data_IF_316619493256
#
_entry.id   IF_316619493256
#
_cell.length_a   1.000
_cell.length_b   1.000
_cell.length_c   1.000
_cell.angle_alpha   90.00
_cell.angle_beta   90.00
_cell.angle_gamma   90.00
#
_symmetry.space_group_name_H-M   'P 1'
#
loop_
_entity.id
_entity.type
_entity.pdbx_description
1 polymer ?
#
# COMPACT_ATOMS: atom_id res chain seq x y z
N UNK A 1 -10.17 -7.05 10.20
CA UNK A 1 -8.77 -7.63 10.77
C UNK A 1 -8.94 -8.44 12.04
N UNK A 2 -8.69 -9.41 12.04
CA UNK A 2 -8.85 -10.34 13.15
C UNK A 2 -7.66 -10.65 14.18
N UNK A 3 -7.50 -10.83 14.83
CA UNK A 3 -5.90 -11.34 16.08
C UNK A 3 -6.52 -12.11 17.20
N UNK A 4 -6.31 -13.42 17.33
CA UNK A 4 -5.98 -13.81 18.73
C UNK A 4 -6.16 -13.07 19.95
N UNK A 5 -7.21 -13.49 20.62
CA UNK A 5 -7.11 -12.47 22.27
C UNK A 5 -6.24 -13.44 22.87
N UNK A 6 -5.67 -12.37 23.92
CA UNK A 6 -4.37 -13.20 24.50
C UNK A 6 -5.28 -12.39 26.23
N UNK A 7 -5.80 -13.43 26.99
CA UNK A 7 -6.42 -13.40 27.70
C UNK A 7 -5.67 -12.32 29.05
N UNK A 8 -4.34 -11.68 28.67
CA UNK A 8 -3.72 -10.97 29.84
C UNK A 8 -3.97 -9.78 29.33
N UNK A 9 -4.52 -9.32 28.55
CA UNK A 9 -4.59 -8.03 27.71
C UNK A 9 -6.27 -7.40 27.24
N UNK A 10 -6.42 -6.39 28.32
CA UNK A 10 -7.91 -5.88 27.95
C UNK A 10 -8.56 -6.07 25.83
N UNK A 11 -9.47 -6.40 26.23
CA UNK A 11 -9.88 -6.28 24.08
C UNK A 11 -9.77 -4.66 24.01
N UNK A 12 -9.80 -3.84 25.02
CA UNK A 12 -9.39 -2.35 24.21
C UNK A 12 -8.02 -2.06 24.38
N UNK A 13 -7.17 -2.55 24.75
CA UNK A 13 -5.51 -2.36 24.59
C UNK A 13 -4.98 -3.27 23.76
N UNK A 14 -5.86 -4.12 22.91
CA UNK A 14 -5.27 -5.19 21.99
C UNK A 14 -4.80 -3.96 20.66
N UNK A 15 -3.48 -3.82 20.86
CA UNK A 15 -3.19 -3.53 19.64
C UNK A 15 -3.32 -4.00 17.95
N UNK A 16 -3.42 -3.68 17.13
CA UNK A 16 -3.85 -3.92 15.73
C UNK A 16 -2.56 -2.89 14.84
N UNK A 17 -1.46 -3.94 15.07
CA UNK A 17 -0.13 -3.23 14.32
C UNK A 17 0.05 -3.93 12.83
N UNK A 18 -0.41 -4.75 12.76
CA UNK A 18 -0.29 -6.04 11.28
C UNK A 18 -1.44 -6.55 11.22
N UNK A 19 -1.43 -6.64 9.99
CA UNK A 19 -2.46 -7.22 9.12
C UNK A 19 -1.96 -7.97 7.97
N UNK A 20 -3.00 -9.01 7.42
CA UNK A 20 -2.43 -9.87 6.30
C UNK A 20 -3.51 -9.23 5.43
N UNK A 21 -3.12 -8.68 4.45
CA UNK A 21 -3.46 -7.95 2.69
C UNK A 21 -3.69 -8.60 2.22
N UNK A 22 -3.94 -8.98 0.83
CA UNK A 22 -4.04 -9.29 -0.52
C UNK A 22 -3.75 -8.07 -1.14
N UNK A 23 -2.58 -8.23 -2.04
CA UNK A 23 -2.29 -7.43 -2.65
C UNK A 23 -1.98 -7.80 -4.45
N UNK A 24 -2.20 -7.20 -5.32
CA UNK A 24 -2.20 -7.03 -6.37
C UNK A 24 -1.08 -6.41 -7.51
N UNK A 25 -0.05 -7.22 -8.08
CA UNK A 25 0.87 -6.23 -8.79
C UNK A 25 0.72 -6.32 -10.39
N UNK A 26 -0.15 -5.30 -11.22
CA UNK A 26 -0.53 -5.33 -12.44
C UNK A 26 0.59 -4.32 -13.12
N UNK A 27 0.04 -4.39 -14.39
CA UNK A 27 0.79 -3.63 -15.80
C UNK A 27 2.90 -3.57 -15.43
N UNK A 28 3.66 -4.90 -14.76
CA UNK A 28 5.14 -4.77 -15.33
C UNK A 28 5.63 -4.78 -15.99
N UNK A 29 6.58 -3.84 -16.26
CA UNK A 29 7.29 -3.69 -17.40
C UNK A 29 7.91 -4.90 -17.50
N UNK A 30 7.80 -5.47 -19.25
CA UNK A 30 8.13 -6.85 -19.48
C UNK A 30 9.75 -7.36 -19.35
N UNK A 31 10.88 -6.76 -19.10
CA UNK A 31 11.94 -7.07 -18.57
C UNK A 31 11.84 -7.18 -16.97
N UNK A 32 10.18 -6.89 -16.36
CA UNK A 32 10.55 -6.81 -14.89
C UNK A 32 9.16 -8.07 -14.75
N UNK A 33 8.58 -8.94 -15.38
CA UNK A 33 7.63 -9.55 -15.76
C UNK A 33 7.88 -10.67 -14.50
N UNK A 34 8.74 -10.90 -14.16
CA UNK A 34 9.67 -12.37 -13.37
C UNK A 34 8.61 -12.37 -12.12
N UNK A 35 8.51 -13.44 -11.79
CA UNK A 35 8.08 -13.82 -10.39
C UNK A 35 8.71 -13.23 -8.96
N UNK A 36 9.99 -13.41 -9.39
CA UNK A 36 11.54 -13.38 -8.46
C UNK A 36 11.34 -11.49 -7.84
N UNK A 37 10.59 -11.10 -9.17
CA UNK A 37 11.00 -9.20 -9.19
C UNK A 37 9.84 -9.06 -8.28
N UNK A 38 8.56 -9.67 -8.89
CA UNK A 38 7.40 -9.26 -8.62
C UNK A 38 7.16 -9.16 -6.88
N UNK A 39 7.43 -10.52 -6.21
CA UNK A 39 7.81 -11.07 -4.94
C UNK A 39 8.45 -10.12 -4.12
N UNK A 40 9.77 -9.73 -4.66
CA UNK A 40 10.84 -8.51 -4.00
C UNK A 40 9.69 -7.23 -3.67
N UNK A 41 9.09 -6.68 -4.99
CA UNK A 41 8.58 -5.90 -5.21
C UNK A 41 7.42 -5.53 -3.64
N UNK A 42 6.61 -7.22 -3.80
CA UNK A 42 5.77 -7.32 -2.77
C UNK A 42 6.12 -7.45 -1.34
N UNK A 43 7.16 -7.77 -1.23
CA UNK A 43 8.38 -7.82 0.21
C UNK A 43 8.69 -6.67 0.66
N UNK A 44 8.25 -5.52 -0.38
CA UNK A 44 8.58 -4.18 0.50
C UNK A 44 7.58 -3.52 1.34
N UNK A 45 6.29 -4.24 0.94
CA UNK A 45 4.81 -3.96 1.50
C UNK A 45 4.87 -4.44 2.90
N UNK A 46 6.02 -5.35 3.27
CA UNK A 46 5.67 -6.50 4.25
C UNK A 46 5.94 -7.63 4.14
N UNK A 47 5.83 -9.09 5.35
CA UNK A 47 5.82 -9.94 5.01
C UNK A 47 5.30 -11.05 4.18
N UNK A 48 6.08 -11.69 2.68
CA UNK A 48 5.57 -12.03 1.20
C UNK A 48 4.58 -13.25 2.26
N UNK A 49 3.77 -14.02 2.76
CA UNK A 49 3.34 -15.02 2.87
C UNK A 49 3.00 -16.31 1.76
N UNK A 50 2.40 -15.42 0.96
CA UNK A 50 2.07 -16.42 -0.02
C UNK A 50 2.11 -15.54 -1.70
N UNK A 51 2.39 -16.28 -2.71
CA UNK A 51 2.51 -15.36 -3.86
C UNK A 51 2.38 -16.37 -5.23
N UNK A 52 1.41 -15.92 -6.04
CA UNK A 52 1.09 -16.47 -7.30
C UNK A 52 0.98 -15.47 -8.34
N UNK A 53 1.67 -16.00 -9.22
CA UNK A 53 0.99 -15.48 -10.79
C UNK A 53 -0.04 -15.74 -11.38
N UNK A 54 -0.98 -15.05 -11.96
CA UNK A 54 -2.31 -15.18 -12.50
C UNK A 54 -2.25 -14.12 -14.08
N UNK A 55 -2.87 -14.94 -14.89
CA UNK A 55 -3.67 -14.31 -16.04
C UNK A 55 -4.64 -13.93 -15.88
N UNK A 56 -4.70 -12.65 -16.46
CA UNK A 56 -6.24 -12.15 -16.71
C UNK A 56 -7.13 -12.63 -17.99
N UNK A 57 -6.28 -13.56 -18.54
CA UNK A 57 -7.21 -14.32 -19.95
C UNK A 57 -6.10 -14.40 -21.17
N UNK A 58 -6.63 -15.31 -21.75
CA UNK A 58 -5.79 -15.42 -23.19
C UNK A 58 -5.61 -14.60 -24.03
N UNK A 59 -3.84 -13.86 -24.02
CA UNK A 59 -3.51 -12.65 -24.39
C UNK A 59 -3.63 -11.19 -23.75
N UNK A 60 -3.99 -11.30 -22.66
CA UNK A 60 -3.93 -10.35 -21.57
C UNK A 60 -2.89 -10.62 -20.11
N UNK A 61 -2.68 -9.14 -19.54
CA UNK A 61 -1.51 -9.02 -18.90
C UNK A 61 -1.26 -10.31 -17.75
N UNK A 62 -0.40 -10.66 -17.22
CA UNK A 62 -0.39 -11.25 -16.11
C UNK A 62 0.04 -10.66 -14.97
N UNK A 63 -0.50 -11.06 -13.68
CA UNK A 63 -0.37 -10.13 -12.41
C UNK A 63 0.35 -10.81 -11.32
N UNK A 64 0.83 -10.55 -10.66
CA UNK A 64 1.04 -11.08 -9.06
C UNK A 64 -0.13 -11.37 -8.47
N UNK A 65 -0.66 -11.68 -7.59
CA UNK A 65 -1.49 -11.94 -6.36
C UNK A 65 -0.31 -12.28 -5.10
N UNK A 66 -0.52 -11.12 -3.93
CA UNK A 66 0.66 -11.65 -2.42
C UNK A 66 -0.48 -11.43 -1.31
N UNK A 67 -0.42 -12.64 -0.77
CA UNK A 67 -0.52 -12.43 0.41
C UNK A 67 0.26 -11.68 1.59
N UNK A 68 0.53 -10.86 1.67
CA UNK A 68 1.38 -9.82 2.70
C UNK A 68 1.29 -9.37 4.45
N UNK A 69 1.91 -10.11 4.89
CA UNK A 69 2.05 -9.48 6.44
C UNK A 69 2.26 -8.20 6.71
N UNK A 70 1.37 -7.20 6.56
CA UNK A 70 2.40 -5.72 6.79
C UNK A 70 1.84 -5.28 7.84
N UNK A 71 2.70 -3.89 8.08
CA UNK A 71 2.47 -2.79 9.15
C UNK A 71 1.28 -2.08 8.55
N UNK A 72 0.21 -1.77 9.66
CA UNK A 72 -1.10 -1.32 8.97
C UNK A 72 -0.95 0.11 9.72
N UNK A 73 0.10 0.70 10.91
CA UNK A 73 0.08 2.16 11.70
C UNK A 73 1.08 2.86 10.59
N UNK A 74 1.51 2.41 9.36
CA UNK A 74 2.25 3.25 8.63
C UNK A 74 1.16 3.55 6.88
N UNK A 75 1.19 4.73 6.56
CA UNK A 75 0.54 4.87 4.98
C UNK A 75 0.92 3.53 4.08
N UNK A 76 -0.10 2.73 3.50
CA UNK A 76 -0.47 2.42 2.12
C UNK A 76 0.62 3.14 1.30
N UNK A 77 1.48 2.19 0.22
CA UNK A 77 2.43 2.28 -0.63
C UNK A 77 1.42 2.68 -1.60
N UNK A 78 0.87 3.93 -2.37
CA UNK A 78 0.41 4.55 -3.00
C UNK A 78 0.98 5.16 -4.35
N UNK A 79 1.03 3.94 -5.43
CA UNK A 79 0.73 4.35 -6.73
C UNK A 79 1.20 3.43 -7.86
N UNK A 80 1.17 3.86 -9.16
CA UNK A 80 1.77 3.37 -9.89
C UNK A 80 3.63 3.60 -9.80
N UNK A 81 4.21 2.38 -9.70
CA UNK A 81 5.63 1.76 -9.63
C UNK A 81 6.00 1.73 -10.82
N UNK A 82 6.78 2.27 -11.48
CA UNK A 82 7.60 2.09 -13.22
C UNK A 82 6.47 0.87 -14.37
N UNK A 83 5.00 2.10 -14.24
CA UNK A 83 3.94 1.47 -14.85
C UNK A 83 3.08 0.76 -14.18
N UNK A 84 3.56 -0.28 -13.21
CA UNK A 84 2.98 -1.14 -12.46
C UNK A 84 1.89 -0.50 -11.51
N UNK A 85 1.17 -0.98 -11.56
CA UNK A 85 -0.24 -0.97 -10.57
C UNK A 85 -0.58 -1.94 -9.20
N UNK A 86 -0.11 -1.08 -8.21
CA UNK A 86 -0.75 -1.43 -6.67
C UNK A 86 -2.14 -1.66 -6.84
N UNK A 87 -2.73 -3.16 -6.48
CA UNK A 87 -4.20 -3.20 -5.63
C UNK A 87 -4.05 -4.15 -4.67
N UNK A 88 -4.60 -3.15 -3.73
CA UNK A 88 -5.15 -4.03 -2.48
C UNK A 88 -6.41 -4.47 -2.06
N UNK A 89 -6.86 -5.55 -1.82
CA UNK A 89 -8.18 -6.50 -1.99
C UNK A 89 -8.80 -6.32 -0.87
N UNK A 90 -9.76 -5.89 -0.40
CA UNK A 90 -10.62 -5.80 1.17
C UNK A 90 -9.67 -5.61 1.85
N UNK A 91 -8.90 -4.02 1.59
CA UNK A 91 -8.53 -3.27 3.26
C UNK A 91 -9.93 -2.93 3.57
N UNK A 92 -9.78 -2.97 4.93
CA UNK A 92 -10.59 -1.87 6.24
C UNK A 92 -10.23 -0.97 5.89
N UNK A 93 -11.35 -0.09 6.10
CA UNK A 93 -11.48 1.27 6.29
C UNK A 93 -10.08 1.98 6.36
N UNK A 94 -9.80 3.00 5.85
CA UNK A 94 -8.51 3.75 5.20
C UNK A 94 -8.44 5.19 5.72
N UNK A 95 -7.81 5.92 5.62
CA UNK A 95 -7.74 7.44 5.58
C UNK A 95 -7.36 7.63 3.80
N UNK A 96 -7.98 8.53 3.14
CA UNK A 96 -7.58 8.94 2.18
C UNK A 96 -6.82 9.94 1.73
N UNK A 97 -6.59 11.01 3.34
CA UNK A 97 -6.05 11.65 3.35
C UNK A 97 -4.50 11.67 3.63
N UNK A 98 -4.18 10.56 4.37
CA UNK A 98 -3.15 10.32 5.22
C UNK A 98 -2.62 8.52 4.70
N UNK A 99 -3.26 7.89 3.97
CA UNK A 99 -2.99 6.25 3.78
C UNK A 99 -2.66 5.03 5.33
N UNK A 100 -3.11 5.56 6.00
CA UNK A 100 -3.18 4.46 7.03
C UNK A 100 -4.50 4.14 7.22
N UNK A 101 -4.98 2.86 7.74
CA UNK A 101 -5.71 1.98 8.12
C UNK A 101 -6.01 2.52 9.75
N UNK A 102 -7.36 2.06 9.76
CA UNK A 102 -8.37 2.20 10.92
C UNK A 102 -8.82 3.54 11.48
N UNK A 103 -9.19 4.18 10.62
CA UNK A 103 -9.50 5.82 10.10
C UNK A 103 -9.75 6.31 9.00
N UNK A 104 -11.39 7.50 8.80
CA UNK A 104 -11.31 7.87 7.60
C UNK A 104 -10.82 9.30 8.11
N UNK A 105 -11.00 9.97 6.37
CA UNK A 105 -10.52 11.84 7.07
C UNK A 105 -11.13 12.31 7.89
N UNK A 106 -12.37 12.37 8.27
CA UNK A 106 -13.07 12.96 9.39
C UNK A 106 -12.29 12.58 10.57
N UNK A 107 -11.77 11.52 10.80
CA UNK A 107 -11.38 11.06 12.19
C UNK A 107 -9.22 11.61 11.62
N UNK A 108 -9.18 11.89 10.91
CA UNK A 108 -7.19 11.99 10.77
C UNK A 108 -6.84 12.99 11.58
N UNK A 109 -6.29 12.97 12.40
CA UNK A 109 -5.76 14.03 13.23
C UNK A 109 -4.77 14.95 11.91
N UNK A 110 -4.15 14.24 11.24
CA UNK A 110 -3.07 15.15 10.09
C UNK A 110 -3.80 15.85 9.09
N UNK A 111 -5.65 15.41 8.58
CA UNK A 111 -6.09 15.80 8.27
C UNK A 111 -6.72 17.39 8.67
N UNK A 112 -7.08 17.00 9.73
CA UNK A 112 -7.93 17.87 10.72
C UNK A 112 -6.61 19.22 10.83
N UNK A 113 -5.71 19.19 11.40
CA UNK A 113 -4.22 19.97 11.04
C UNK A 113 -4.04 20.76 10.01
N UNK A 114 -4.05 19.86 8.70
CA UNK A 114 -3.57 20.81 7.67
C UNK A 114 -4.66 21.62 7.40
N UNK A 115 -6.47 21.26 7.79
CA UNK A 115 -7.77 21.92 7.38
C UNK A 115 -7.15 23.29 8.62
N UNK A 116 -6.76 23.40 10.04
CA UNK A 116 -6.95 24.29 10.43
C UNK A 116 -5.78 25.28 9.90
N UNK A 117 -4.43 24.77 9.61
CA UNK A 117 -3.63 25.59 9.39
C UNK A 117 -3.86 26.49 7.77
N UNK A 118 -5.24 25.89 6.73
CA UNK A 118 -4.72 26.29 5.70
C UNK A 118 -6.32 27.01 5.44
N UNK A 119 -7.21 27.16 6.88
CA UNK A 119 -8.21 28.23 6.34
C UNK A 119 -8.57 28.56 7.79
N UNK A 120 -8.54 29.81 8.22
CA UNK A 120 -9.29 30.25 9.72
C UNK A 120 -10.86 30.59 9.27
N UNK A 121 -11.70 30.37 8.28
CA UNK A 121 -12.87 30.68 8.10
C UNK A 121 -13.54 31.07 6.64
N UNK A 122 -13.55 29.56 6.40
CA UNK A 122 -15.01 29.09 4.95
C UNK A 122 -14.77 27.81 4.52
N UNK A 123 -16.38 27.62 4.53
CA UNK A 123 -17.57 26.58 3.98
C UNK A 123 -16.82 25.31 3.20
N UNK A 124 -16.92 24.05 3.70
CA UNK A 124 -16.63 23.35 3.17
C UNK A 124 -17.09 22.59 1.05
N UNK A 125 -16.45 23.23 0.34
CA UNK A 125 -16.31 23.13 -0.88
C UNK A 125 -15.75 21.97 -1.59
N UNK A 126 -16.36 20.61 -1.90
CA UNK A 126 -15.67 19.43 -1.91
C UNK A 126 -15.29 18.92 -3.17
N UNK A 127 -13.71 19.94 -3.19
CA UNK A 127 -13.16 20.03 -4.23
C UNK A 127 -11.54 19.20 -3.58
N UNK A 128 -11.68 18.13 -4.16
CA UNK A 128 -9.64 17.74 -5.04
C UNK A 128 -8.58 18.15 -3.96
N UNK A 129 -8.50 16.55 -2.73
CA UNK A 129 -7.10 16.98 -2.08
C UNK A 129 -6.20 16.68 -3.05
N UNK A 130 -5.10 17.78 -2.46
CA UNK A 130 -4.01 18.06 -3.32
C UNK A 130 -3.02 17.38 -3.00
N UNK A 131 -2.75 16.48 -3.49
CA UNK A 131 -1.59 15.27 -3.41
C UNK A 131 -1.09 14.80 -4.64
N UNK A 132 0.10 15.16 -5.33
CA UNK A 132 0.71 15.06 -6.11
C UNK A 132 2.69 14.64 -6.04
N UNK A 133 3.04 15.46 -4.79
CA UNK A 133 4.56 14.75 -4.97
C UNK A 133 4.89 13.95 -3.14
N UNK A 134 5.66 13.27 -3.04
CA UNK A 134 6.64 12.45 -2.23
C UNK A 134 5.79 11.42 -2.50
N UNK A 135 6.23 10.40 -3.48
CA UNK A 135 6.66 8.94 -3.33
C UNK A 135 7.50 8.21 -4.61
N UNK A 136 8.21 8.86 -5.56
CA UNK A 136 8.31 8.09 -6.55
C UNK A 136 9.91 8.00 -7.12
N UNK A 137 10.57 8.46 -6.02
CA UNK A 137 12.25 8.20 -6.06
C UNK A 137 12.96 7.30 -5.49
N UNK A 138 12.43 6.34 -4.89
CA UNK A 138 12.83 5.37 -4.59
C UNK A 138 12.99 4.00 -4.90
N UNK A 139 12.20 3.47 -6.04
CA UNK A 139 12.24 2.07 -6.65
C UNK A 139 13.33 1.89 -7.70
N UNK A 140 13.77 2.91 -8.18
CA UNK A 140 14.20 3.21 -9.46
C UNK A 140 15.75 2.83 -9.62
N UNK A 141 16.30 2.80 -7.82
CA UNK A 141 17.57 2.59 -7.66
C UNK A 141 17.94 1.13 -7.10
N UNK A 142 17.11 0.65 -6.79
CA UNK A 142 17.50 -0.68 -5.88
C UNK A 142 17.07 -1.73 -7.39
N UNK A 143 16.26 -1.48 -8.16
CA UNK A 143 15.86 -2.65 -9.37
C UNK A 143 16.85 -2.41 -10.02
N UNK A 144 17.43 -1.57 -10.40
CA UNK A 144 18.48 -1.24 -11.69
C UNK A 144 19.87 -1.50 -11.48
N UNK A 145 19.91 -1.64 -9.92
CA UNK A 145 21.22 -2.17 -9.38
C UNK A 145 21.35 -3.48 -9.45
N UNK A 146 20.44 -4.60 -9.44
CA UNK A 146 20.57 -5.65 -9.31
C UNK A 146 20.59 -6.36 -11.00
N UNK A 147 20.59 -5.53 -11.66
CA UNK A 147 20.53 -6.11 -13.04
C UNK A 147 21.77 -5.61 -13.75
N UNK A 148 22.95 -5.04 -13.18
CA UNK A 148 24.24 -4.44 -13.60
C UNK A 148 25.02 -5.27 -13.37
N UNK A 149 24.76 -5.97 -12.23
CA UNK A 149 26.38 -6.49 -11.36
C UNK A 149 25.86 -8.18 -11.99
N UNK A 150 25.82 -8.84 -13.27
CA UNK A 150 25.72 -10.10 -13.34
C UNK A 150 26.12 -9.90 -14.76
N UNK A 151 26.98 -8.82 -15.23
CA UNK A 151 27.41 -9.01 -16.63
C UNK A 151 29.46 -9.46 -16.26
#
# INVERSE_FOLDING_TARGET
MVKRWERDISPTDMKFTRAEVKLQLWNMPEHCKTIVLRKKIAAKDGKVKECSLFSAGPGKESFLKATVDMEITEPLRRGITMGSKFRYERLPTFCYACGVIGHDETNCGKWNRKRRTMMPNQEIGDHGSPWTQWEQKWILKEICQTTIIQR
#
